data_IF_727063990514
#
_entry.id   IF_727063990514
#
_cell.length_a   1.000
_cell.length_b   1.000
_cell.length_c   1.000
_cell.angle_alpha   90.00
_cell.angle_beta   90.00
_cell.angle_gamma   90.00
#
_symmetry.space_group_name_H-M   'P 1'
#
loop_
_entity.id
_entity.type
_entity.pdbx_description
1 polymer ?
#
# COMPACT_ATOMS: atom_id res chain seq x y z
N UNK A 1 -10.01 12.39 17.64
CA UNK A 1 -9.28 12.04 16.42
C UNK A 1 -8.69 12.89 15.76
N UNK A 2 -7.93 12.91 14.76
CA UNK A 2 -6.96 13.65 13.95
C UNK A 2 -6.72 13.26 12.80
N UNK A 3 -7.19 13.74 11.65
CA UNK A 3 -6.75 13.06 10.45
C UNK A 3 -5.41 14.27 10.14
N UNK A 4 -4.40 13.74 9.69
CA UNK A 4 -3.06 14.77 8.65
C UNK A 4 -2.82 14.13 7.73
N UNK A 5 -2.75 15.13 6.23
CA UNK A 5 -2.43 14.57 4.99
C UNK A 5 -0.82 15.26 4.54
N UNK A 6 -0.37 14.65 4.57
CA UNK A 6 1.29 15.25 4.07
C UNK A 6 1.20 15.24 2.41
N UNK A 7 0.66 15.96 2.08
CA UNK A 7 0.30 16.07 0.04
C UNK A 7 1.51 15.91 -0.88
N UNK A 8 0.85 14.51 -1.74
CA UNK A 8 1.58 13.46 -2.41
C UNK A 8 2.70 12.78 -1.91
N UNK A 9 1.73 12.60 -0.59
CA UNK A 9 2.94 11.54 0.30
C UNK A 9 2.23 10.07 0.84
N UNK A 10 1.01 10.83 2.24
CA UNK A 10 0.74 9.80 2.89
C UNK A 10 -0.43 10.56 4.09
N UNK A 11 -1.48 9.99 4.46
CA UNK A 11 -2.59 10.70 5.08
C UNK A 11 -2.47 9.66 6.34
N UNK A 12 -2.17 10.12 7.51
CA UNK A 12 -2.55 10.22 9.32
C UNK A 12 -3.03 10.11 9.88
N UNK A 13 -4.07 8.81 10.37
CA UNK A 13 -5.18 9.34 11.46
C UNK A 13 -3.89 9.09 13.24
N UNK A 14 -4.41 9.69 13.73
CA UNK A 14 -4.20 9.84 14.95
C UNK A 14 -5.27 10.01 16.40
N UNK A 15 -4.96 9.39 17.50
CA UNK A 15 -6.30 9.07 18.35
C UNK A 15 -5.17 10.22 19.91
N UNK A 16 -5.77 11.02 19.61
CA UNK A 16 -4.67 11.83 20.84
C UNK A 16 -3.41 12.66 20.53
N UNK A 17 -2.59 11.76 20.52
CA UNK A 17 -0.90 11.52 20.13
C UNK A 17 -0.54 10.62 19.49
N UNK A 18 -1.08 9.13 19.86
CA UNK A 18 -0.86 8.26 19.05
C UNK A 18 -1.61 8.00 17.40
N UNK A 19 -0.51 7.14 16.98
CA UNK A 19 -0.60 7.18 15.73
C UNK A 19 -1.40 5.81 15.10
N UNK A 20 -2.75 5.79 15.04
CA UNK A 20 -3.24 4.88 14.69
C UNK A 20 -2.89 3.93 13.45
N UNK A 21 -2.89 5.08 12.00
CA UNK A 21 -2.57 4.35 10.78
C UNK A 21 -1.53 5.70 10.30
N UNK A 22 -0.60 5.29 9.50
CA UNK A 22 -0.10 5.69 8.05
C UNK A 22 -0.58 5.13 6.70
N UNK A 23 -1.41 5.83 6.14
CA UNK A 23 -1.64 5.57 4.43
C UNK A 23 -0.94 5.94 3.40
N UNK A 24 0.08 5.17 2.62
CA UNK A 24 0.83 6.14 1.95
C UNK A 24 0.63 5.96 0.54
N UNK A 25 0.10 6.60 -0.18
CA UNK A 25 -0.81 6.55 -1.50
C UNK A 25 0.62 6.93 -2.61
N UNK A 26 1.81 7.51 -2.41
CA UNK A 26 2.36 7.38 -2.99
C UNK A 26 3.58 6.78 -3.02
N UNK A 27 4.10 5.22 -3.36
CA UNK A 27 4.76 4.27 -2.41
C UNK A 27 5.95 4.35 -3.54
N UNK A 28 7.58 4.68 -2.83
CA UNK A 28 8.37 5.22 -3.01
C UNK A 28 9.42 3.49 -3.16
N UNK A 29 8.55 2.53 -2.92
CA UNK A 29 9.68 1.16 -3.35
C UNK A 29 9.86 0.82 -4.45
N UNK A 30 10.97 -0.36 -4.55
CA UNK A 30 11.32 -0.76 -5.69
C UNK A 30 10.18 -1.37 -6.95
N UNK A 31 10.08 -0.74 -8.11
CA UNK A 31 9.49 -1.06 -9.30
C UNK A 31 9.48 -2.47 -9.27
N UNK A 32 10.38 -3.40 -8.84
CA UNK A 32 10.01 -5.05 -9.02
C UNK A 32 9.36 -5.38 -7.66
N UNK A 33 8.92 -4.52 -6.83
CA UNK A 33 7.85 -5.11 -5.75
C UNK A 33 6.74 -4.21 -5.85
N UNK A 34 6.32 -4.34 -7.00
CA UNK A 34 4.97 -3.41 -7.66
C UNK A 34 4.46 -2.55 -6.99
N UNK A 35 5.17 -1.38 -6.81
CA UNK A 35 4.09 -0.18 -6.13
C UNK A 35 2.62 0.03 -6.33
N UNK A 36 2.60 0.28 -4.80
CA UNK A 36 0.85 0.65 -4.66
C UNK A 36 0.42 1.53 -3.37
N UNK A 37 -0.64 1.65 -3.00
CA UNK A 37 -1.00 2.29 -2.01
C UNK A 37 -1.16 1.23 -0.62
N UNK A 38 -0.35 1.51 0.30
CA UNK A 38 -0.26 0.58 1.62
C UNK A 38 0.15 1.99 3.01
N UNK A 39 -0.88 0.79 4.47
CA UNK A 39 -0.89 0.92 5.49
C UNK A 39 0.41 0.70 5.70
N UNK A 40 1.21 1.14 6.69
CA UNK A 40 2.34 1.32 8.02
C UNK A 40 3.19 2.30 8.44
N UNK A 41 3.05 1.74 9.42
CA UNK A 41 2.04 1.36 10.07
C UNK A 41 0.63 1.30 10.42
N UNK A 42 0.34 0.05 11.07
CA UNK A 42 -1.01 0.21 11.02
C UNK A 42 -1.13 -0.22 12.60
N UNK A 43 -1.89 -0.08 13.87
CA UNK A 43 -1.64 -0.10 15.33
C UNK A 43 -3.29 -0.39 15.68
N UNK A 44 -3.14 -1.02 16.61
CA UNK A 44 -4.36 -1.33 17.46
C UNK A 44 -5.03 0.22 18.26
N UNK A 45 -5.93 0.32 19.13
CA UNK A 45 -6.27 1.31 20.01
C UNK A 45 -5.53 1.05 20.92
N UNK A 46 -4.78 -0.24 21.31
CA UNK A 46 -3.88 -0.38 22.64
C UNK A 46 -2.37 0.01 22.24
N UNK A 47 -2.09 0.62 20.60
CA UNK A 47 -0.13 1.14 20.30
C UNK A 47 0.05 -0.12 20.25
N UNK A 48 -0.28 -1.55 19.62
CA UNK A 48 0.31 -2.37 19.18
C UNK A 48 0.48 -2.23 17.61
N UNK A 49 1.51 -2.59 16.68
CA UNK A 49 1.74 -2.51 15.66
C UNK A 49 1.09 -3.66 15.08
N UNK A 50 -0.02 -3.91 13.75
CA UNK A 50 0.08 -4.95 13.17
C UNK A 50 0.21 -5.06 11.78
N UNK A 51 1.33 -4.21 11.40
CA UNK A 51 1.53 -4.72 9.73
C UNK A 51 2.96 -5.08 10.06
N UNK A 52 3.81 -5.79 9.27
CA UNK A 52 5.59 -5.09 8.92
C UNK A 52 5.36 -4.53 7.16
N UNK A 53 6.48 -4.11 7.10
CA UNK A 53 7.06 -3.36 6.30
C UNK A 53 7.87 -4.10 5.68
N UNK A 54 8.02 -5.01 4.56
CA UNK A 54 9.29 -5.48 4.23
C UNK A 54 9.73 -6.89 4.65
N UNK A 55 8.47 -7.74 4.84
CA UNK A 55 9.30 -9.15 5.66
C UNK A 55 10.53 -9.52 4.58
N UNK A 56 11.68 -10.33 5.55
CA UNK A 56 13.04 -10.62 4.60
C UNK A 56 12.69 -11.65 3.79
N UNK A 57 11.64 -12.60 3.97
CA UNK A 57 11.79 -13.62 3.19
C UNK A 57 10.73 -13.39 1.60
N UNK A 58 9.85 -12.49 1.59
CA UNK A 58 9.20 -11.74 0.60
C UNK A 58 8.86 -10.53 0.68
N UNK A 59 10.41 -9.74 0.16
CA UNK A 59 10.42 -8.42 0.46
C UNK A 59 9.92 -7.27 -0.34
N UNK A 60 9.06 -7.78 -1.02
CA UNK A 60 8.02 -7.46 -2.38
C UNK A 60 6.81 -6.97 -1.61
N UNK A 61 5.96 -7.87 -0.25
CA UNK A 61 5.17 -7.62 0.35
C UNK A 61 5.29 -6.33 1.37
N UNK A 62 4.59 -4.96 1.05
CA UNK A 62 4.75 -3.82 1.89
C UNK A 62 3.49 -3.70 2.66
N UNK A 63 3.60 -3.25 3.68
CA UNK A 63 2.53 -3.51 4.73
C UNK A 63 1.33 -4.14 4.60
N UNK A 64 -0.10 -3.12 4.86
CA UNK A 64 -1.18 -3.94 4.30
C UNK A 64 -1.46 -3.14 3.37
N UNK A 65 -2.22 -3.93 1.84
CA UNK A 65 -2.66 -3.55 0.56
C UNK A 65 -3.64 -3.73 0.14
N UNK A 66 -4.63 -2.85 -0.58
CA UNK A 66 -5.81 -3.89 -1.19
C UNK A 66 -4.50 -4.02 -2.99
N UNK A 67 -4.67 -5.49 -3.27
CA UNK A 67 -4.00 -5.44 -4.60
C UNK A 67 -4.85 -6.74 -4.85
N UNK A 68 -4.72 -6.59 -6.57
CA UNK A 68 -4.78 -8.22 -6.87
C UNK A 68 -2.94 -8.85 -7.22
N UNK A 69 -3.25 -10.10 -7.24
CA UNK A 69 -1.34 -10.73 -7.93
C UNK A 69 -1.37 -10.70 -8.85
N UNK A 70 -2.47 -10.69 -9.94
CA UNK A 70 -2.35 -10.63 -11.29
C UNK A 70 -3.30 -10.07 -11.99
N UNK A 71 -3.27 -8.63 -12.89
CA UNK A 71 -4.46 -8.16 -13.58
C UNK A 71 -3.93 -7.95 -15.08
N UNK A 72 -4.71 -8.41 -15.93
CA UNK A 72 -4.20 -7.36 -17.54
C UNK A 72 -2.74 -8.01 -18.00
N UNK A 73 -2.40 -9.41 -17.64
CA UNK A 73 -0.98 -9.32 -17.83
C UNK A 73 -0.16 -9.36 -17.09
N UNK A 74 -0.03 -8.24 -16.17
CA UNK A 74 0.91 -7.81 -14.93
C UNK A 74 0.56 -8.90 -13.61
N UNK A 75 1.66 -8.49 -13.21
CA UNK A 75 2.19 -9.09 -11.87
C UNK A 75 1.92 -7.75 -10.75
N UNK A 76 1.23 -7.81 -9.74
CA UNK A 76 0.93 -7.24 -8.84
C UNK A 76 1.20 -7.74 -7.41
N UNK A 77 1.80 -9.14 -7.23
CA UNK A 77 2.23 -9.34 -6.20
C UNK A 77 3.67 -9.23 -5.67
N UNK A 78 4.44 -8.76 -6.46
CA UNK A 78 5.36 -7.87 -6.41
C UNK A 78 6.71 -9.03 -6.89
N UNK A 79 8.09 -9.11 -6.96
CA UNK A 79 9.06 -10.29 -6.88
C UNK A 79 8.74 -10.52 -8.50
N UNK A 80 9.28 -12.30 -8.32
CA UNK A 80 8.76 -12.91 -9.75
C UNK A 80 7.85 -13.34 -9.99
N UNK A 81 7.15 -13.72 -11.36
CA UNK A 81 6.29 -13.76 -11.90
C UNK A 81 5.78 -14.98 -12.54
N UNK A 82 4.99 -16.13 -11.60
CA UNK A 82 4.35 -17.73 -11.89
C UNK A 82 3.84 -17.67 -13.22
N UNK A 83 5.03 -18.56 -13.62
CA UNK A 83 4.59 -18.84 -15.18
C UNK A 83 4.16 -20.41 -14.85
N UNK A 84 2.83 -20.58 -15.74
CA UNK A 84 2.70 -21.89 -15.82
C UNK A 84 3.39 -22.93 -16.31
N UNK A 85 3.60 -24.54 -15.67
CA UNK A 85 4.88 -25.07 -15.88
C UNK A 85 6.37 -24.76 -16.31
N UNK A 86 6.43 -23.67 -16.16
CA UNK A 86 8.14 -23.58 -15.82
C UNK A 86 8.23 -22.77 -14.22
N UNK A 87 7.44 -22.16 -13.82
CA UNK A 87 7.55 -21.67 -12.30
C UNK A 87 8.19 -20.37 -12.52
N UNK A 88 8.62 -20.05 -11.22
CA UNK A 88 8.77 -18.40 -10.86
C UNK A 88 10.28 -17.80 -12.10
N UNK A 89 9.64 -16.93 -12.57
CA UNK A 89 10.72 -15.84 -13.55
C UNK A 89 10.50 -14.65 -13.00
N UNK A 90 11.58 -14.24 -13.16
CA UNK A 90 11.59 -12.40 -13.95
C UNK A 90 11.07 -12.06 -14.98
N UNK A 91 9.95 -11.51 -15.11
CA UNK A 91 9.66 -11.13 -16.24
C UNK A 91 9.32 -9.22 -15.88
N UNK A 92 9.56 -8.32 -17.28
CA UNK A 92 9.16 -7.27 -17.33
C UNK A 92 7.56 -7.05 -17.37
N UNK A 93 6.90 -6.98 -16.41
CA UNK A 93 5.88 -7.22 -16.14
C UNK A 93 5.10 -6.82 -14.92
N UNK A 94 6.14 -6.42 -13.82
CA UNK A 94 5.25 -5.64 -12.67
C UNK A 94 4.84 -4.87 -12.61
N UNK A 95 3.25 -4.38 -12.46
CA UNK A 95 2.46 -3.88 -12.66
C UNK A 95 2.49 -2.63 -11.49
N UNK A 96 1.84 -1.43 -11.17
CA UNK A 96 2.00 -0.23 -10.29
C UNK A 96 0.69 -0.23 -10.37
N UNK A 97 -0.03 -0.08 -8.60
CA UNK A 97 -1.53 0.84 -8.55
C UNK A 97 -0.74 2.51 -8.10
N UNK A 98 -1.51 3.06 -9.01
CA UNK A 98 -1.50 4.52 -9.00
C UNK A 98 -2.47 5.31 -8.14
N UNK A 99 -1.88 6.18 -7.40
CA UNK A 99 -3.02 7.40 -6.79
C UNK A 99 -3.26 8.16 -8.10
N UNK A 100 -4.62 8.37 -8.15
CA UNK A 100 -4.61 9.63 -9.37
C UNK A 100 -5.63 10.42 -8.57
N UNK A 101 -6.52 10.46 -7.85
CA UNK A 101 -7.22 11.51 -7.26
C UNK A 101 -7.60 11.44 -5.58
N UNK A 102 -7.44 11.72 -4.57
CA UNK A 102 -8.70 12.11 -3.52
C UNK A 102 -10.33 12.86 -3.97
N UNK A 103 -11.06 11.30 -4.30
CA UNK A 103 -12.28 12.01 -4.64
C UNK A 103 -12.99 12.73 -3.08
N UNK A 104 -13.04 12.18 -1.96
CA UNK A 104 -13.32 12.92 -0.87
C UNK A 104 -12.23 12.82 0.14
N UNK A 105 -12.80 13.68 1.10
CA UNK A 105 -11.83 13.57 2.42
C UNK A 105 -12.38 14.63 3.35
N UNK A 106 -12.94 14.22 4.68
CA UNK A 106 -13.35 14.35 5.84
C UNK A 106 -12.49 13.96 7.15
N UNK A 107 -12.69 14.97 7.72
CA UNK A 107 -11.68 15.22 8.63
C UNK A 107 -12.80 14.64 10.60
N UNK A 108 -14.05 15.15 10.32
CA UNK A 108 -14.81 15.33 11.58
C UNK A 108 -15.89 14.07 11.05
N UNK A 109 -15.44 13.07 12.21
CA UNK A 109 -15.64 11.39 11.16
C UNK A 109 -14.88 10.87 10.16
N UNK A 110 -13.65 10.78 10.15
CA UNK A 110 -12.86 10.65 9.26
C UNK A 110 -13.50 9.57 8.06
N UNK A 111 -13.18 9.90 6.87
CA UNK A 111 -13.50 9.22 5.71
C UNK A 111 -12.73 9.65 4.60
N UNK A 112 -12.32 8.89 3.72
CA UNK A 112 -11.52 8.85 2.23
C UNK A 112 -12.32 8.21 1.27
N UNK A 113 -11.84 8.68 -0.06
CA UNK A 113 -12.77 8.02 -0.61
C UNK A 113 -11.08 8.10 -1.72
N UNK A 114 -10.77 7.16 -2.78
CA UNK A 114 -9.96 7.49 -3.44
C UNK A 114 -9.88 6.79 -4.83
N UNK A 115 -9.21 7.76 -6.17
CA UNK A 115 -9.11 7.09 -7.10
C UNK A 115 -7.83 6.13 -7.56
N UNK A 116 -7.59 5.05 -7.98
CA UNK A 116 -6.81 4.58 -8.11
C UNK A 116 -6.39 4.08 -9.87
N UNK A 117 -5.21 4.53 -10.46
CA UNK A 117 -5.22 3.30 -11.73
C UNK A 117 -4.28 2.23 -11.29
N UNK A 118 -4.50 0.92 -12.14
CA UNK A 118 -3.01 0.43 -12.54
C UNK A 118 -2.73 0.31 -14.00
#
# INVERSE_FOLDING_TARGET
MRLAHAVGEAVELCEGRDLLFRYVYESGVDPEESPKPYFHPLRTLAGEEVTLFRPHDHPWHTGLAMTSAYLSGENFWGGPTFVRDEGYAWLENQGRIRHEAWNEMHGDGPFLSERLSW
#
